data_IF_966974639211
#
_entry.id   IF_966974639211
#
_cell.length_a   1.000
_cell.length_b   1.000
_cell.length_c   1.000
_cell.angle_alpha   90.00
_cell.angle_beta   90.00
_cell.angle_gamma   90.00
#
_symmetry.space_group_name_H-M   'P 1'
#
loop_
_entity.id
_entity.type
_entity.pdbx_description
1 polymer ?
#
# COMPACT_ATOMS: atom_id res chain seq x y z
N UNK A 1 3.47 13.77 8.28
CA UNK A 1 3.31 15.14 7.35
C UNK A 1 2.50 13.78 6.74
N UNK A 2 1.15 13.62 6.03
CA UNK A 2 -0.02 13.26 5.11
C UNK A 2 0.51 12.84 3.79
N UNK A 3 1.39 12.54 3.01
CA UNK A 3 1.48 12.01 1.56
C UNK A 3 0.06 12.66 1.27
N UNK A 4 0.31 13.48 -0.31
CA UNK A 4 -0.50 13.64 -1.12
C UNK A 4 -1.07 12.66 -2.00
N UNK A 5 -2.49 13.07 -2.48
CA UNK A 5 -3.11 11.18 -3.00
C UNK A 5 -2.21 11.55 -4.31
N UNK A 6 -1.80 10.25 -4.83
CA UNK A 6 -1.24 9.73 -5.88
C UNK A 6 -2.00 8.42 -7.18
N UNK A 7 -1.99 8.31 -7.98
CA UNK A 7 -2.56 7.30 -8.43
C UNK A 7 -1.03 5.53 -8.20
N UNK A 8 -1.63 4.43 -8.32
CA UNK A 8 -0.87 3.41 -7.60
C UNK A 8 -1.26 2.28 -8.90
N UNK A 9 -0.43 1.65 -8.86
CA UNK A 9 -1.05 -0.04 -9.29
C UNK A 9 -1.08 -0.91 -8.37
N UNK A 10 -2.38 -1.65 -8.28
CA UNK A 10 -2.39 -2.81 -7.56
C UNK A 10 -2.30 -3.82 -8.07
N UNK A 11 -1.54 -4.78 -7.50
CA UNK A 11 -0.85 -5.90 -8.20
C UNK A 11 -1.33 -7.10 -7.49
N UNK A 12 -2.46 -7.02 -6.39
CA UNK A 12 -2.88 -7.94 -5.82
C UNK A 12 -2.85 -8.41 -4.67
N UNK A 13 -3.31 -9.33 -4.17
CA UNK A 13 -3.33 -9.56 -3.11
C UNK A 13 -4.52 -10.79 -2.54
N UNK A 14 -4.48 -11.66 -1.46
CA UNK A 14 -5.08 -12.67 -1.19
C UNK A 14 -6.29 -11.53 -0.50
N UNK A 15 -7.30 -12.51 -1.55
CA UNK A 15 -7.59 -13.82 -2.45
C UNK A 15 -7.32 -13.35 -3.35
N UNK A 16 -7.83 -11.97 -3.96
CA UNK A 16 -7.53 -11.63 -5.49
C UNK A 16 -6.49 -12.03 -6.02
N UNK A 17 -5.97 -12.91 -6.76
CA UNK A 17 -4.96 -13.11 -8.04
C UNK A 17 -5.31 -12.18 -9.10
N UNK A 18 -5.71 -10.68 -9.09
CA UNK A 18 -6.01 -10.10 -10.14
C UNK A 18 -4.88 -9.59 -11.39
N UNK A 19 -5.49 -8.84 -12.32
CA UNK A 19 -4.39 -8.41 -13.19
C UNK A 19 -4.10 -7.12 -12.94
N UNK A 20 -3.65 -6.47 -13.19
CA UNK A 20 -2.33 -5.24 -12.78
C UNK A 20 -3.42 -3.89 -12.91
N UNK A 21 -4.20 -3.12 -11.89
CA UNK A 21 -5.14 -2.50 -12.26
C UNK A 21 -4.36 -0.83 -11.91
N UNK A 22 -4.65 0.16 -12.42
CA UNK A 22 -4.45 1.27 -11.70
C UNK A 22 -5.27 2.44 -11.22
N UNK A 23 -4.98 2.79 -9.66
CA UNK A 23 -6.29 3.46 -8.84
C UNK A 23 -5.31 4.44 -8.80
N UNK A 24 -6.10 5.59 -7.53
CA UNK A 24 -5.61 6.18 -6.51
C UNK A 24 -5.93 6.04 -5.45
N UNK A 25 -4.20 6.16 -4.71
CA UNK A 25 -4.41 6.39 -3.59
C UNK A 25 -4.33 7.43 -2.20
N UNK A 26 -4.91 7.42 -1.26
CA UNK A 26 -4.66 8.61 -0.64
C UNK A 26 -5.14 8.10 1.03
N UNK A 27 -5.22 9.25 1.40
CA UNK A 27 -5.66 9.06 3.18
C UNK A 27 -6.54 10.36 3.31
N UNK A 28 -7.76 9.36 4.02
CA UNK A 28 -8.82 10.32 4.74
C UNK A 28 -9.34 10.28 6.11
N UNK A 29 -8.70 10.86 6.84
CA UNK A 29 -8.45 11.00 8.35
C UNK A 29 -7.60 10.36 8.87
N UNK A 30 -7.98 8.83 9.47
CA UNK A 30 -7.39 8.02 10.10
C UNK A 30 -7.64 6.34 9.11
N UNK A 31 -7.67 6.57 8.00
CA UNK A 31 -8.02 5.47 7.08
C UNK A 31 -6.98 5.67 5.59
N UNK A 32 -6.61 4.55 5.63
CA UNK A 32 -5.62 4.51 3.67
C UNK A 32 -6.48 3.95 2.93
N UNK A 33 -7.26 5.08 2.02
CA UNK A 33 -7.99 4.50 0.98
C UNK A 33 -6.93 4.20 -0.64
N UNK A 34 -7.65 3.24 -1.15
CA UNK A 34 -7.58 3.02 -2.83
C UNK A 34 -8.73 2.28 -3.58
N UNK A 35 -8.92 3.14 -4.15
CA UNK A 35 -9.87 2.76 -5.51
C UNK A 35 -9.17 2.86 -6.70
N UNK A 36 -10.24 1.36 -7.18
CA UNK A 36 -9.62 1.39 -9.10
C UNK A 36 -11.18 1.42 -9.29
N UNK A 37 -11.24 2.34 -10.23
CA UNK A 37 -12.49 2.91 -11.32
C UNK A 37 -12.51 1.49 -12.23
N UNK A 38 -13.87 1.42 -12.19
CA UNK A 38 -14.26 -0.16 -12.86
C UNK A 38 -14.12 -0.03 -14.28
N UNK A 39 -12.96 -0.66 -15.07
CA UNK A 39 -12.97 -0.89 -16.57
C UNK A 39 -13.48 -1.82 -17.41
N UNK A 40 -13.17 -1.89 -18.49
CA UNK A 40 -13.98 -2.45 -19.38
C UNK A 40 -14.10 -4.00 -19.20
N UNK A 41 -13.53 -4.51 -17.96
CA UNK A 41 -13.16 -6.13 -18.35
C UNK A 41 -13.03 -6.50 -16.67
N UNK A 42 -13.55 -5.81 -15.26
CA UNK A 42 -13.23 -6.43 -13.95
C UNK A 42 -13.70 -5.14 -13.08
N UNK A 43 -13.40 -5.78 -11.66
CA UNK A 43 -14.52 -5.41 -10.64
C UNK A 43 -13.57 -4.35 -10.44
N UNK A 44 -14.71 -3.53 -9.62
CA UNK A 44 -14.24 -2.11 -9.12
C UNK A 44 -13.68 -2.76 -7.49
N UNK A 45 -12.66 -2.21 -7.33
CA UNK A 45 -12.19 -2.16 -5.31
C UNK A 45 -12.07 -1.08 -5.31
N UNK A 46 -12.44 -1.03 -4.20
CA UNK A 46 -12.89 0.02 -2.90
C UNK A 46 -12.26 -0.29 -1.99
N UNK A 47 -11.16 -0.13 -1.26
CA UNK A 47 -10.40 -0.62 -0.22
C UNK A 47 -10.29 0.69 1.02
N UNK A 48 -10.77 0.35 1.94
CA UNK A 48 -10.77 1.26 3.23
C UNK A 48 -10.25 0.68 4.15
N UNK A 49 -8.31 0.81 4.61
CA UNK A 49 -7.77 0.50 5.65
C UNK A 49 -7.60 1.16 6.82
N UNK A 50 -8.03 1.07 8.16
CA UNK A 50 -8.21 1.38 9.26
C UNK A 50 -6.37 1.42 9.91
N UNK A 51 -6.09 2.94 10.37
CA UNK A 51 -4.54 2.98 10.53
C UNK A 51 -4.31 2.07 11.73
N UNK A 52 -5.11 1.44 12.81
CA UNK A 52 -5.68 0.67 13.87
C UNK A 52 -5.28 -0.91 13.32
N UNK A 53 -6.17 -1.14 12.46
CA UNK A 53 -5.52 -2.59 11.46
C UNK A 53 -4.49 -2.71 10.59
N UNK A 54 -3.44 -1.63 10.36
CA UNK A 54 -2.11 -2.16 9.65
C UNK A 54 -1.62 -2.95 10.72
N UNK A 55 -0.73 -3.69 10.25
CA UNK A 55 0.15 -4.35 10.88
C UNK A 55 1.65 -4.16 10.38
N UNK A 56 2.02 -4.51 9.22
CA UNK A 56 3.12 -4.38 8.52
C UNK A 56 3.22 -3.35 7.20
N UNK A 57 4.22 -2.97 6.91
CA UNK A 57 4.68 -2.01 5.72
C UNK A 57 6.23 -2.64 5.20
N UNK A 58 6.66 -3.56 4.10
CA UNK A 58 8.05 -3.45 3.63
C UNK A 58 8.16 -3.41 1.75
N UNK A 59 9.13 -3.15 1.58
CA UNK A 59 9.00 -3.18 0.01
C UNK A 59 9.29 -4.54 -0.42
N UNK A 60 9.26 -4.92 -1.38
CA UNK A 60 9.87 -5.94 -2.41
C UNK A 60 10.07 -5.25 -3.50
N UNK A 61 11.23 -5.98 -4.39
CA UNK A 61 11.53 -5.75 -5.88
C UNK A 61 10.87 -7.17 -6.72
N UNK A 62 10.19 -6.91 -7.69
CA UNK A 62 9.91 -7.58 -8.27
C UNK A 62 9.61 -7.25 -9.98
N UNK A 63 10.43 -8.05 -10.76
CA UNK A 63 10.12 -7.90 -12.22
C UNK A 63 8.93 -8.49 -13.06
N UNK A 64 8.26 -6.97 -12.77
CA UNK A 64 6.33 -7.35 -13.22
C UNK A 64 6.63 -6.85 -15.01
N UNK A 65 6.46 -7.45 -15.86
CA UNK A 65 6.68 -7.68 -17.54
C UNK A 65 8.08 -6.95 -17.54
N UNK A 66 9.47 -7.76 -17.23
CA UNK A 66 10.73 -7.10 -17.33
C UNK A 66 10.94 -5.87 -16.99
N UNK A 67 10.10 -5.07 -16.30
CA UNK A 67 10.49 -3.94 -15.28
C UNK A 67 11.30 -4.25 -14.44
N UNK A 68 11.92 -3.52 -13.23
CA UNK A 68 12.51 -3.90 -11.81
C UNK A 68 10.96 -3.06 -11.40
N UNK A 69 10.77 -3.28 -10.63
CA UNK A 69 9.18 -2.66 -10.12
C UNK A 69 9.50 -2.75 -8.54
N UNK A 70 9.46 -1.76 -7.68
CA UNK A 70 9.69 -1.73 -6.38
C UNK A 70 7.91 -1.82 -5.82
N UNK A 71 7.75 -3.13 -5.50
CA UNK A 71 5.96 -2.98 -4.42
C UNK A 71 6.39 -2.83 -3.00
N UNK A 72 4.93 -1.96 -2.98
CA UNK A 72 4.80 -2.10 -1.36
C UNK A 72 4.34 -3.24 -0.91
N UNK A 73 4.56 -3.85 0.35
CA UNK A 73 3.46 -5.09 0.79
C UNK A 73 2.51 -4.20 2.25
N UNK A 74 2.08 -4.12 2.24
CA UNK A 74 0.83 -4.29 3.68
C UNK A 74 0.20 -4.44 3.90
N UNK A 75 0.25 -5.11 5.08
CA UNK A 75 -0.48 -6.17 5.48
C UNK A 75 -1.49 -5.70 7.19
N UNK A 76 -2.91 -6.25 6.85
CA UNK A 76 -3.51 -5.42 7.49
C UNK A 76 -4.48 -6.44 8.36
N UNK A 77 -5.67 -6.35 8.75
CA UNK A 77 -6.36 -7.07 9.23
C UNK A 77 -7.82 -6.67 8.52
N UNK A 78 -8.53 -7.67 8.08
CA UNK A 78 -9.95 -7.09 8.14
C UNK A 78 -10.78 -7.48 9.35
N UNK A 79 -12.14 -7.26 9.22
CA UNK A 79 -13.23 -7.47 10.22
C UNK A 79 -13.44 -8.76 10.53
N UNK A 80 -12.68 -9.98 10.14
CA UNK A 80 -12.70 -11.53 10.80
C UNK A 80 -11.60 -11.35 11.39
N UNK A 81 -10.59 -10.28 11.36
CA UNK A 81 -9.14 -10.42 12.47
C UNK A 81 -7.88 -11.30 11.35
N UNK A 82 -8.76 -11.68 10.31
CA UNK A 82 -7.49 -12.25 9.20
C UNK A 82 -6.78 -11.34 8.65
N UNK A 83 -5.38 -11.55 8.49
CA UNK A 83 -4.32 -11.09 7.98
C UNK A 83 -4.15 -10.53 6.33
N UNK A 84 -4.86 -9.68 5.63
CA UNK A 84 -4.43 -9.82 4.27
C UNK A 84 -2.62 -8.47 4.11
N UNK A 85 -2.89 -9.13 2.52
CA UNK A 85 -1.32 -8.84 1.99
C UNK A 85 -2.00 -7.23 1.21
N UNK A 86 -1.87 -5.98 0.96
CA UNK A 86 -2.19 -5.42 -0.37
C UNK A 86 -0.68 -5.36 -0.90
N UNK A 87 -0.52 -5.49 -2.46
CA UNK A 87 0.48 -5.14 -2.97
C UNK A 87 0.44 -3.80 -3.60
N UNK A 88 0.84 -3.08 -3.74
CA UNK A 88 0.72 -1.84 -4.73
C UNK A 88 2.09 -1.14 -5.16
N UNK A 89 2.50 -0.39 -6.02
CA UNK A 89 3.45 0.67 -6.34
C UNK A 89 3.07 2.21 -6.68
N UNK A 90 3.45 3.18 -5.81
CA UNK A 90 3.67 4.57 -6.06
C UNK A 90 3.48 4.86 -7.90
N UNK A 91 3.25 5.76 -8.34
CA UNK A 91 3.58 5.59 -10.18
C UNK A 91 3.61 7.66 -9.64
N UNK A 92 4.24 7.97 -10.60
CA UNK A 92 4.77 9.41 -11.06
C UNK A 92 5.52 9.02 -12.37
N UNK A 93 5.29 10.05 -12.96
CA UNK A 93 6.01 10.10 -14.51
C UNK A 93 7.18 10.09 -14.43
N UNK A 94 8.06 11.35 -13.79
CA UNK A 94 9.46 11.38 -13.34
C UNK A 94 9.95 10.56 -12.48
N UNK A 95 11.10 9.66 -13.13
CA UNK A 95 11.65 8.51 -12.20
C UNK A 95 12.29 9.45 -10.26
N UNK A 96 12.63 10.59 -10.64
CA UNK A 96 13.25 10.99 -9.44
C UNK A 96 12.02 11.75 -8.38
N UNK A 97 10.97 12.29 -8.57
CA UNK A 97 9.77 12.12 -8.36
C UNK A 97 9.17 11.00 -7.96
N UNK A 98 9.27 9.92 -8.90
CA UNK A 98 8.48 8.87 -8.08
C UNK A 98 9.52 7.90 -6.57
N UNK A 99 11.11 8.16 -6.37
CA UNK A 99 11.57 7.72 -5.96
C UNK A 99 10.81 8.35 -4.59
N UNK A 100 11.11 9.83 -4.98
CA UNK A 100 10.47 10.57 -3.47
C UNK A 100 9.11 10.13 -3.04
N UNK A 101 8.01 9.92 -4.22
CA UNK A 101 6.93 9.90 -4.32
C UNK A 101 6.87 8.73 -3.11
N UNK A 102 7.51 7.32 -3.37
CA UNK A 102 7.51 5.83 -2.73
C UNK A 102 8.09 6.46 -1.49
N UNK A 103 9.48 7.38 -1.42
CA UNK A 103 10.06 6.78 -0.05
C UNK A 103 8.87 7.63 1.23
N UNK A 104 8.25 9.27 0.55
CA UNK A 104 7.62 9.45 1.45
C UNK A 104 6.25 8.58 1.83
N UNK A 105 5.59 8.02 1.19
CA UNK A 105 4.26 7.01 1.25
C UNK A 105 5.01 5.99 2.53
N UNK A 106 6.05 5.55 1.75
CA UNK A 106 6.62 4.35 2.79
C UNK A 106 7.11 4.99 4.68
N UNK A 107 7.83 6.08 4.47
CA UNK A 107 8.40 6.61 5.49
C UNK A 107 6.72 6.90 6.67
N UNK A 108 5.76 7.34 5.61
CA UNK A 108 4.59 7.85 6.30
C UNK A 108 3.63 6.74 7.04
N UNK A 109 3.42 5.56 5.84
CA UNK A 109 2.85 4.43 6.82
C UNK A 109 3.60 3.72 7.55
N UNK A 110 4.72 3.50 7.27
CA UNK A 110 5.81 2.76 8.48
C UNK A 110 5.30 3.91 9.86
N UNK A 111 5.83 4.98 9.81
CA UNK A 111 5.55 5.79 10.76
C UNK A 111 4.15 5.66 11.29
N UNK A 112 2.82 5.43 11.08
CA UNK A 112 1.54 5.13 11.49
C UNK A 112 1.98 3.58 12.30
N UNK A 113 2.31 2.68 11.44
CA UNK A 113 2.64 1.44 12.59
C UNK A 113 3.49 1.55 13.51
N UNK A 114 4.22 2.14 13.58
CA UNK A 114 5.07 2.22 14.40
C UNK A 114 4.16 2.77 15.78
N UNK A 115 3.74 4.63 15.58
CA UNK A 115 3.12 4.85 16.41
C UNK A 115 1.86 4.55 17.23
N UNK A 116 1.03 3.35 16.53
CA UNK A 116 -0.35 2.88 16.82
C UNK A 116 0.13 1.31 17.66
N UNK A 117 1.54 1.15 17.36
CA UNK A 117 2.24 0.08 18.40
C UNK A 117 2.90 0.73 19.98
N UNK A 118 2.07 0.19 20.89
CA UNK A 118 2.84 -0.34 22.33
C UNK A 118 4.34 -0.48 21.60
N UNK A 119 5.14 0.36 22.53
CA UNK A 119 6.73 0.34 22.41
C UNK A 119 6.38 -1.21 22.84
N UNK A 120 7.68 -2.18 22.20
CA UNK A 120 8.16 -3.07 22.79
C UNK A 120 9.39 -2.88 22.34
N UNK A 121 10.53 -2.64 22.98
CA UNK A 121 11.95 -2.14 22.37
C UNK A 121 12.61 -3.49 22.16
N UNK A 122 12.92 -3.24 21.19
CA UNK A 122 14.16 -4.37 20.29
C UNK A 122 14.49 -5.26 21.79
N UNK A 123 14.60 -6.26 21.32
CA UNK A 123 15.45 -7.50 22.29
C UNK A 123 16.33 -7.68 21.47
N UNK A 124 17.29 -7.13 22.26
CA UNK A 124 18.82 -7.88 21.33
C UNK A 124 19.05 -8.91 21.95
N UNK A 125 18.94 -9.96 20.87
CA UNK A 125 19.92 -10.72 21.43
C UNK A 125 20.59 -11.04 20.13
#
# INVERSE_FOLDING_TARGET
MIPRSCKAYYYGGLPFKGTRRKGRLWVEGETLCFNVQEGKGGEKIDLRIPFSKMEKIFLTRDNYYGTDTTLFNLTFQDEDGESFTLRFAPVAIIPRRRIALQKRWFDYLASLISSGGNVSPLSTR
#
